data_IF_969657850838
#
_entry.id   IF_969657850838
#
_cell.length_a   1.000
_cell.length_b   1.000
_cell.length_c   1.000
_cell.angle_alpha   90.00
_cell.angle_beta   90.00
_cell.angle_gamma   90.00
#
_symmetry.space_group_name_H-M   'P 1'
#
loop_
_entity.id
_entity.type
_entity.pdbx_description
1 polymer ?
#
# COMPACT_ATOMS: atom_id res chain seq x y z
N UNK A 1 -15.85 9.20 27.61
CA UNK A 1 -15.32 8.79 26.24
C UNK A 1 -15.72 9.29 25.08
N UNK A 2 -15.51 10.79 24.60
CA UNK A 2 -16.36 11.76 23.63
C UNK A 2 -16.46 10.39 22.34
N UNK A 3 -17.35 10.10 21.88
CA UNK A 3 -17.59 9.55 20.65
C UNK A 3 -18.12 10.21 19.19
N UNK A 4 -17.45 10.64 18.10
CA UNK A 4 -18.00 11.26 16.96
C UNK A 4 -18.36 10.18 16.42
N UNK A 5 -19.92 10.34 15.57
CA UNK A 5 -20.36 9.36 14.75
C UNK A 5 -20.08 9.80 13.62
N UNK A 6 -20.01 8.87 13.17
CA UNK A 6 -19.19 8.73 11.44
C UNK A 6 -20.01 7.93 10.52
N UNK A 7 -21.31 7.85 10.64
CA UNK A 7 -22.54 7.06 10.05
C UNK A 7 -21.95 7.45 8.86
N UNK A 8 -22.60 8.72 8.32
CA UNK A 8 -22.44 9.15 7.17
C UNK A 8 -21.24 9.38 6.17
N UNK A 9 -19.90 9.61 7.00
CA UNK A 9 -18.75 9.66 6.13
C UNK A 9 -18.30 7.85 5.98
N UNK A 10 -18.65 7.07 7.03
CA UNK A 10 -18.31 5.54 6.53
C UNK A 10 -19.11 5.32 5.34
N UNK A 11 -20.83 5.54 5.39
CA UNK A 11 -21.48 5.56 4.34
C UNK A 11 -20.98 5.67 2.88
N UNK A 12 -20.34 7.29 2.81
CA UNK A 12 -20.07 7.76 1.71
C UNK A 12 -18.81 7.08 1.06
N UNK A 13 -17.82 6.70 2.18
CA UNK A 13 -16.79 5.29 1.53
C UNK A 13 -17.08 4.32 1.28
N UNK A 14 -18.10 3.93 1.91
CA UNK A 14 -18.63 2.39 1.04
C UNK A 14 -19.13 2.17 -0.03
N UNK A 15 -20.02 3.42 -0.51
CA UNK A 15 -20.29 4.10 -1.70
C UNK A 15 -19.60 4.55 -2.83
N UNK A 16 -18.51 4.79 -2.44
CA UNK A 16 -17.40 6.03 -3.12
C UNK A 16 -17.04 4.66 -4.73
N UNK A 17 -17.15 4.77 -5.69
CA UNK A 17 -16.88 4.18 -7.11
C UNK A 17 -16.17 5.43 -7.41
N UNK A 18 -14.75 5.23 -7.58
CA UNK A 18 -13.46 5.71 -8.04
C UNK A 18 -12.95 5.19 -9.79
N UNK A 19 -12.73 5.53 -10.23
CA UNK A 19 -11.76 5.52 -11.81
C UNK A 19 -12.75 4.60 -12.46
N UNK A 20 -13.78 4.21 -12.42
CA UNK A 20 -14.32 3.34 -13.24
C UNK A 20 -14.44 3.14 -14.79
N UNK A 21 -14.57 4.29 -15.54
CA UNK A 21 -14.30 4.24 -16.95
C UNK A 21 -12.40 4.08 -17.37
N UNK A 22 -11.08 4.37 -16.06
CA UNK A 22 -10.00 4.07 -16.50
C UNK A 22 -10.07 2.79 -15.83
N UNK A 23 -10.53 1.76 -15.10
CA UNK A 23 -11.39 0.46 -15.04
C UNK A 23 -12.10 -0.06 -16.24
N UNK A 24 -12.68 -0.34 -17.01
CA UNK A 24 -12.93 -0.23 -18.21
C UNK A 24 -11.73 -0.48 -19.06
N UNK A 25 -11.55 0.31 -19.12
CA UNK A 25 -10.03 0.84 -20.53
C UNK A 25 -9.47 -0.45 -20.07
N UNK A 26 -8.60 -0.35 -19.05
CA UNK A 26 -7.89 -1.16 -18.67
C UNK A 26 -8.08 -2.77 -18.30
N UNK A 27 -9.29 -2.84 -18.39
CA UNK A 27 -10.01 -4.27 -18.40
C UNK A 27 -9.95 -4.54 -19.82
N UNK A 28 -10.08 -3.80 -21.03
CA UNK A 28 -10.24 -3.60 -22.25
C UNK A 28 -8.50 -4.27 -22.66
N UNK A 29 -7.72 -3.34 -22.01
CA UNK A 29 -6.30 -3.59 -22.40
C UNK A 29 -5.74 -5.23 -22.09
N UNK A 30 -5.92 -5.54 -20.97
CA UNK A 30 -5.71 -6.59 -20.21
C UNK A 30 -6.25 -7.99 -21.16
N UNK A 31 -7.63 -7.84 -21.55
CA UNK A 31 -8.35 -8.78 -22.72
C UNK A 31 -7.65 -8.75 -23.82
N UNK A 32 -6.89 -8.21 -24.21
CA UNK A 32 -6.28 -8.36 -25.57
C UNK A 32 -4.90 -8.42 -25.36
N UNK A 33 -4.28 -8.35 -24.07
CA UNK A 33 -3.13 -8.51 -23.40
C UNK A 33 -3.05 -10.02 -22.92
N UNK A 34 -4.11 -10.56 -23.01
CA UNK A 34 -4.40 -12.29 -22.35
C UNK A 34 -3.98 -13.50 -23.87
N UNK A 35 -4.36 -12.49 -24.85
CA UNK A 35 -4.25 -12.73 -26.58
C UNK A 35 -2.98 -13.05 -27.02
N UNK A 36 -2.29 -12.06 -26.66
CA UNK A 36 -0.77 -12.16 -27.01
C UNK A 36 -0.08 -13.00 -26.18
N UNK A 37 -0.53 -13.16 -24.97
CA UNK A 37 0.56 -13.73 -23.71
C UNK A 37 0.38 -15.31 -24.02
N UNK A 38 -1.19 -15.76 -24.34
CA UNK A 38 -1.20 -16.87 -24.80
C UNK A 38 -0.48 -17.83 -26.69
N UNK A 39 -0.52 -16.61 -27.27
CA UNK A 39 0.34 -16.86 -28.38
C UNK A 39 1.83 -16.90 -28.17
N UNK A 40 2.39 -16.49 -26.92
CA UNK A 40 3.80 -16.63 -26.69
C UNK A 40 3.86 -17.17 -26.28
N UNK A 41 3.13 -18.38 -25.12
CA UNK A 41 3.03 -19.50 -24.61
C UNK A 41 3.11 -20.29 -25.66
N UNK A 42 2.03 -20.49 -26.52
CA UNK A 42 1.98 -21.55 -27.52
C UNK A 42 3.46 -21.64 -28.45
N UNK A 43 3.62 -20.11 -28.58
CA UNK A 43 5.05 -20.50 -29.41
C UNK A 43 6.75 -20.84 -28.78
N UNK A 44 6.28 -20.39 -27.41
CA UNK A 44 7.59 -21.32 -26.30
C UNK A 44 7.45 -22.41 -26.21
N UNK A 45 6.35 -23.10 -26.56
CA UNK A 45 5.79 -24.58 -26.11
C UNK A 45 6.38 -25.23 -27.14
N UNK A 46 5.77 -24.55 -28.53
CA UNK A 46 6.60 -25.42 -29.42
C UNK A 46 7.86 -25.33 -30.02
N UNK A 47 8.54 -24.08 -29.75
CA UNK A 47 10.00 -24.14 -30.12
C UNK A 47 10.45 -24.96 -28.66
N UNK A 48 10.35 -25.20 -27.57
CA UNK A 48 10.92 -26.70 -26.80
C UNK A 48 10.70 -27.98 -27.64
N UNK A 49 9.59 -28.26 -27.50
CA UNK A 49 9.08 -29.12 -28.68
C UNK A 49 9.99 -29.38 -29.82
N UNK A 50 10.14 -28.38 -30.65
CA UNK A 50 11.28 -28.86 -31.62
C UNK A 50 12.44 -29.08 -31.35
N UNK A 51 12.90 -27.89 -30.30
CA UNK A 51 14.11 -28.42 -29.59
C UNK A 51 14.43 -29.70 -29.31
N UNK A 52 13.51 -30.41 -28.47
CA UNK A 52 13.56 -31.62 -27.74
C UNK A 52 13.51 -32.59 -29.34
N UNK A 53 12.78 -32.64 -30.19
CA UNK A 53 12.66 -33.04 -31.10
C UNK A 53 14.00 -33.28 -32.38
N UNK A 54 14.73 -32.08 -32.42
CA UNK A 54 15.86 -32.22 -32.69
C UNK A 54 16.48 -32.83 -32.00
N UNK A 55 16.97 -32.80 -31.05
CA UNK A 55 18.19 -33.73 -30.21
C UNK A 55 17.78 -34.83 -30.13
N UNK A 56 16.65 -35.43 -30.10
CA UNK A 56 16.25 -36.72 -30.43
C UNK A 56 16.85 -37.03 -31.85
N UNK A 57 16.23 -36.63 -32.97
CA UNK A 57 16.60 -37.11 -34.22
C UNK A 57 18.13 -37.00 -34.28
N UNK A 58 18.39 -36.44 -34.08
CA UNK A 58 20.29 -36.33 -33.77
C UNK A 58 20.98 -37.41 -33.10
N UNK A 59 20.47 -37.72 -32.28
CA UNK A 59 20.86 -39.53 -31.71
C UNK A 59 20.55 -40.33 -32.30
N UNK A 60 18.87 -40.52 -33.16
CA UNK A 60 18.32 -41.34 -33.67
C UNK A 60 19.04 -41.87 -35.06
N UNK A 61 19.87 -40.53 -35.66
CA UNK A 61 20.45 -40.93 -37.13
C UNK A 61 22.08 -40.79 -36.82
N UNK A 62 22.63 -40.36 -35.03
CA UNK A 62 23.65 -41.25 -35.01
C UNK A 62 23.71 -42.92 -35.04
N UNK A 63 22.45 -42.93 -34.11
CA UNK A 63 22.74 -44.89 -34.18
C UNK A 63 22.38 -45.59 -35.65
N UNK A 64 22.07 -44.56 -36.53
CA UNK A 64 21.57 -45.08 -37.75
C UNK A 64 23.10 -45.05 -39.24
N UNK A 65 24.08 -44.53 -38.42
CA UNK A 65 24.73 -44.31 -39.34
C UNK A 65 25.21 -45.28 -40.63
N UNK A 66 25.18 -46.79 -40.27
CA UNK A 66 25.84 -47.85 -41.16
C UNK A 66 24.32 -48.17 -42.15
N UNK A 67 23.16 -47.48 -42.13
CA UNK A 67 22.27 -47.47 -42.65
C UNK A 67 22.00 -46.29 -43.55
N UNK A 68 22.76 -46.17 -44.91
CA UNK A 68 22.60 -44.76 -45.52
C UNK A 68 21.14 -44.39 -45.78
N UNK A 69 19.96 -45.08 -46.03
CA UNK A 69 18.67 -45.11 -46.12
C UNK A 69 17.64 -44.52 -44.68
N UNK A 70 17.93 -44.49 -43.88
CA UNK A 70 17.74 -44.10 -42.21
C UNK A 70 18.35 -43.17 -42.24
N UNK A 71 19.83 -42.77 -42.13
CA UNK A 71 20.45 -41.46 -42.12
C UNK A 71 20.09 -40.55 -42.93
N UNK A 72 19.78 -40.80 -44.40
CA UNK A 72 18.92 -39.55 -45.51
C UNK A 72 17.55 -38.91 -45.11
N UNK A 73 16.70 -40.21 -44.73
CA UNK A 73 15.85 -39.90 -43.94
C UNK A 73 15.91 -38.82 -42.46
N UNK A 74 16.26 -39.68 -41.99
CA UNK A 74 17.10 -38.59 -40.38
C UNK A 74 17.17 -37.07 -40.97
N UNK A 75 17.91 -36.72 -41.69
CA UNK A 75 18.78 -35.82 -42.54
C UNK A 75 17.80 -34.59 -42.69
N UNK A 76 17.30 -35.21 -43.49
CA UNK A 76 15.66 -34.67 -44.06
C UNK A 76 15.12 -34.12 -42.91
N UNK A 77 14.44 -35.11 -41.78
CA UNK A 77 13.62 -34.87 -40.73
C UNK A 77 14.30 -33.58 -40.03
N UNK A 78 15.80 -33.59 -39.44
CA UNK A 78 16.54 -32.53 -38.89
C UNK A 78 16.36 -31.38 -39.95
N UNK A 79 16.85 -31.28 -41.22
CA UNK A 79 16.63 -29.97 -42.01
C UNK A 79 14.94 -29.42 -41.66
N UNK A 80 13.88 -29.94 -41.67
CA UNK A 80 13.07 -29.56 -41.94
C UNK A 80 12.63 -29.16 -40.60
N UNK A 81 13.02 -29.31 -39.42
CA UNK A 81 12.62 -28.95 -37.95
C UNK A 81 13.89 -27.85 -37.78
N UNK A 82 14.84 -27.70 -38.09
CA UNK A 82 15.93 -26.62 -38.60
C UNK A 82 14.99 -25.47 -39.42
N UNK A 83 14.45 -25.89 -40.47
CA UNK A 83 13.72 -24.92 -40.39
C UNK A 83 12.33 -23.84 -40.06
N UNK A 84 11.80 -25.15 -39.62
CA UNK A 84 10.32 -24.65 -38.68
C UNK A 84 10.71 -23.77 -37.18
N UNK A 85 12.26 -24.24 -36.52
CA UNK A 85 12.85 -23.58 -35.89
C UNK A 85 13.07 -22.05 -36.20
N UNK A 86 13.09 -21.58 -37.12
CA UNK A 86 13.91 -20.50 -37.79
C UNK A 86 12.70 -19.63 -38.09
N UNK A 87 11.75 -20.39 -38.48
CA UNK A 87 10.64 -19.66 -38.84
C UNK A 87 9.99 -18.76 -37.64
N UNK A 88 9.88 -19.69 -36.23
CA UNK A 88 9.55 -18.99 -35.17
C UNK A 88 10.43 -18.07 -34.35
N UNK A 89 11.52 -17.81 -34.78
CA UNK A 89 12.73 -17.21 -33.99
C UNK A 89 11.56 -15.33 -34.24
N UNK A 90 11.68 -15.04 -35.82
CA UNK A 90 11.15 -13.95 -36.39
C UNK A 90 9.62 -13.92 -35.44
N UNK A 91 9.07 -15.10 -35.52
CA UNK A 91 7.43 -14.60 -34.72
C UNK A 91 7.04 -14.43 -33.46
N UNK A 92 8.25 -14.83 -32.76
CA UNK A 92 8.57 -14.03 -31.46
C UNK A 92 8.75 -12.65 -31.17
N UNK A 93 9.91 -12.56 -31.84
CA UNK A 93 10.25 -10.94 -32.65
C UNK A 93 8.88 -10.38 -32.89
N UNK A 94 8.18 -10.60 -33.81
CA UNK A 94 6.92 -9.87 -34.08
C UNK A 94 5.75 -9.30 -33.21
N UNK A 95 6.15 -10.76 -32.37
CA UNK A 95 5.08 -10.53 -31.11
C UNK A 95 5.12 -9.49 -29.92
N UNK A 96 6.90 -9.35 -29.99
CA UNK A 96 7.03 -7.93 -29.19
C UNK A 96 6.93 -6.39 -29.81
N UNK A 97 7.00 -6.80 -30.95
CA UNK A 97 6.03 -5.97 -31.59
C UNK A 97 4.71 -5.31 -31.48
N UNK A 98 3.90 -6.16 -31.73
CA UNK A 98 2.71 -6.71 -31.02
C UNK A 98 2.61 -5.87 -29.75
N UNK A 99 3.01 -6.40 -28.58
CA UNK A 99 3.07 -5.62 -27.74
C UNK A 99 3.08 -4.02 -27.43
N UNK A 100 4.27 -3.86 -28.28
CA UNK A 100 4.38 -2.22 -27.93
C UNK A 100 3.18 -1.64 -29.07
N UNK A 101 2.70 -2.28 -30.27
CA UNK A 101 1.51 -1.43 -30.74
C UNK A 101 0.42 -1.40 -30.02
N UNK A 102 0.27 -2.44 -28.91
CA UNK A 102 -0.98 -2.51 -28.19
C UNK A 102 -1.03 -1.60 -27.30
N UNK A 103 -0.06 -1.70 -26.42
CA UNK A 103 0.69 -0.46 -25.26
C UNK A 103 0.59 0.66 -25.85
N UNK A 104 0.79 1.56 -27.21
CA UNK A 104 1.01 2.62 -27.83
C UNK A 104 -0.46 2.54 -28.61
N UNK A 105 -1.37 2.19 -28.28
CA UNK A 105 -3.37 1.90 -28.78
C UNK A 105 -3.17 2.74 -27.46
N UNK A 106 -3.28 2.06 -26.70
CA UNK A 106 -3.81 2.34 -25.60
C UNK A 106 -3.07 3.16 -24.34
N UNK A 107 -2.57 3.55 -24.38
CA UNK A 107 -1.49 5.09 -23.41
C UNK A 107 -2.57 6.10 -23.77
N UNK A 108 -3.13 6.91 -24.91
CA UNK A 108 -3.65 7.81 -25.11
C UNK A 108 -5.17 7.72 -24.29
N UNK A 109 -5.67 6.45 -24.33
CA UNK A 109 -6.88 6.27 -24.03
C UNK A 109 -7.07 6.13 -22.54
N UNK A 110 -6.23 5.14 -21.62
CA UNK A 110 -5.72 5.84 -20.60
C UNK A 110 -5.63 6.58 -19.87
N UNK A 111 -4.53 7.37 -20.23
CA UNK A 111 -4.37 9.12 -20.47
C UNK A 111 -5.55 10.03 -19.96
N UNK A 112 -6.60 9.21 -21.20
CA UNK A 112 -7.70 10.45 -20.96
C UNK A 112 -8.84 10.11 -20.42
N UNK A 113 -8.80 8.96 -19.90
CA UNK A 113 -9.90 8.34 -19.28
C UNK A 113 -9.28 8.28 -17.37
N UNK A 114 -7.98 8.44 -17.69
CA UNK A 114 -7.94 8.65 -16.29
C UNK A 114 -7.75 10.15 -15.80
N UNK A 115 -7.71 11.34 -16.86
CA UNK A 115 -7.62 12.55 -16.52
C UNK A 115 -9.17 12.83 -16.20
N UNK A 116 -10.07 12.56 -17.21
CA UNK A 116 -11.61 12.62 -16.98
C UNK A 116 -11.98 11.74 -15.35
N UNK A 117 -11.56 10.42 -14.54
CA UNK A 117 -11.87 10.36 -13.65
C UNK A 117 -11.26 11.01 -12.51
N UNK A 118 -10.06 11.37 -12.60
CA UNK A 118 -9.11 12.14 -11.62
C UNK A 118 -9.85 13.91 -11.14
N UNK A 119 -9.98 14.25 -12.45
CA UNK A 119 -10.80 15.43 -12.50
C UNK A 119 -12.45 15.53 -11.82
N UNK A 120 -12.84 14.42 -12.06
CA UNK A 120 -14.43 13.83 -11.67
C UNK A 120 -14.38 13.84 -10.00
N UNK A 121 -13.00 13.45 -9.30
CA UNK A 121 -12.72 12.51 -7.88
C UNK A 121 -12.76 13.83 -7.22
N UNK A 122 -12.07 15.23 -7.86
CA UNK A 122 -11.44 16.05 -7.50
C UNK A 122 -12.32 16.90 -7.64
N UNK A 123 -13.25 16.73 -8.09
CA UNK A 123 -14.70 17.98 -7.76
C UNK A 123 -15.10 17.54 -6.52
N UNK A 124 -15.96 16.04 -6.61
CA UNK A 124 -16.61 15.15 -6.00
C UNK A 124 -16.01 15.05 -4.61
N UNK A 125 -14.84 14.42 -4.89
CA UNK A 125 -13.99 14.30 -3.25
C UNK A 125 -12.89 15.24 -2.48
N UNK A 126 -13.02 16.18 -3.16
CA UNK A 126 -12.07 17.22 -2.82
C UNK A 126 -12.18 17.31 -1.03
N UNK A 127 -11.45 17.09 -0.73
CA UNK A 127 -11.14 16.95 1.35
C UNK A 127 -11.48 17.99 1.01
N UNK A 128 -12.38 19.12 0.96
CA UNK A 128 -12.51 20.47 0.49
C UNK A 128 -12.14 21.25 2.14
N UNK A 129 -12.05 22.84 1.85
CA UNK A 129 -12.25 23.50 2.85
C UNK A 129 -12.93 23.17 4.11
N UNK A 130 -13.84 22.33 3.69
CA UNK A 130 -14.62 21.90 5.13
C UNK A 130 -14.03 20.84 5.71
N UNK A 131 -13.67 19.74 5.18
CA UNK A 131 -12.70 18.90 6.16
C UNK A 131 -11.65 19.14 6.54
N UNK A 132 -11.22 20.30 6.10
CA UNK A 132 -10.04 21.01 7.00
C UNK A 132 -10.52 21.34 8.13
N UNK A 133 -11.64 22.20 7.82
CA UNK A 133 -12.56 23.44 8.97
C UNK A 133 -13.16 22.63 9.87
N UNK A 134 -13.72 21.17 9.91
CA UNK A 134 -14.34 20.34 10.46
C UNK A 134 -13.06 20.22 11.62
N UNK A 135 -11.99 19.30 10.36
CA UNK A 135 -10.47 19.27 11.47
C UNK A 135 -9.95 19.96 12.52
N UNK A 136 -9.76 21.52 12.05
CA UNK A 136 -9.71 22.75 12.73
C UNK A 136 -10.72 22.77 13.62
N UNK A 137 -11.65 23.16 13.87
CA UNK A 137 -12.39 22.86 14.77
C UNK A 137 -12.62 22.16 15.76
N UNK A 138 -13.01 20.85 15.46
CA UNK A 138 -12.07 19.99 16.65
C UNK A 138 -11.42 19.79 17.32
N UNK A 139 -9.83 20.46 16.67
CA UNK A 139 -8.59 20.68 18.01
C UNK A 139 -8.87 21.81 18.26
N UNK A 140 -9.76 23.10 18.05
CA UNK A 140 -10.21 23.90 18.64
C UNK A 140 -10.96 23.85 20.10
N UNK A 141 -11.58 22.74 20.03
CA UNK A 141 -12.53 22.03 20.71
C UNK A 141 -11.81 20.99 21.73
N UNK A 142 -10.71 20.75 21.55
CA UNK A 142 -9.89 19.94 22.11
C UNK A 142 -9.10 20.76 23.28
N UNK A 143 -8.61 21.97 22.66
CA UNK A 143 -7.64 22.84 23.03
C UNK A 143 -8.30 23.57 23.95
N UNK A 144 -9.69 24.35 24.21
CA UNK A 144 -10.27 24.72 24.90
C UNK A 144 -11.03 23.74 26.28
N UNK A 145 -11.40 22.49 26.34
CA UNK A 145 -11.23 21.41 26.92
C UNK A 145 -10.14 21.39 27.91
N UNK A 146 -9.05 21.40 26.98
CA UNK A 146 -7.61 21.35 27.80
C UNK A 146 -7.20 22.65 28.61
N UNK A 147 -7.69 23.63 28.03
CA UNK A 147 -7.69 24.78 28.98
C UNK A 147 -8.26 25.08 29.60
N UNK A 148 -9.69 24.08 30.00
CA UNK A 148 -10.97 24.51 30.85
C UNK A 148 -10.36 23.45 32.10
N UNK A 149 -10.08 22.83 32.01
CA UNK A 149 -8.68 21.63 32.61
C UNK A 149 -7.49 22.18 33.56
N UNK A 150 -7.09 23.23 32.59
CA UNK A 150 -6.07 23.71 33.06
C UNK A 150 -6.37 24.97 34.33
N UNK A 151 -7.32 25.51 33.75
CA UNK A 151 -7.85 26.77 34.57
C UNK A 151 -8.33 26.25 36.05
N UNK A 152 -8.81 25.31 36.01
CA UNK A 152 -9.33 24.64 37.26
C UNK A 152 -7.88 24.19 38.46
N UNK A 153 -7.34 23.34 37.58
CA UNK A 153 -5.92 22.77 38.75
C UNK A 153 -5.39 24.13 38.87
N UNK A 154 -5.17 25.12 37.99
CA UNK A 154 -3.91 26.41 38.87
C UNK A 154 -5.39 27.21 39.73
N UNK A 155 -6.89 27.22 39.90
CA UNK A 155 -6.72 27.46 41.17
C UNK A 155 -6.51 26.70 42.27
N UNK A 156 -6.01 25.29 42.56
CA UNK A 156 -6.06 24.86 44.18
C UNK A 156 -4.38 24.65 43.72
N UNK A 157 -3.78 24.58 42.81
CA UNK A 157 -2.19 24.21 42.56
C UNK A 157 -1.51 25.23 43.52
N UNK A 158 -1.39 26.60 43.54
CA UNK A 158 -0.96 27.40 44.53
C UNK A 158 -1.30 27.16 45.69
N UNK A 159 -2.37 26.59 46.82
CA UNK A 159 -2.54 26.44 48.06
C UNK A 159 -1.97 24.82 47.87
N UNK A 160 -1.55 23.97 46.89
CA UNK A 160 -1.67 22.72 47.52
C UNK A 160 0.22 22.86 47.47
N UNK A 161 0.65 23.72 46.04
CA UNK A 161 2.47 23.74 46.33
C UNK A 161 2.63 24.63 47.52
N UNK A 162 1.99 25.45 47.40
CA UNK A 162 2.69 26.83 48.55
C UNK A 162 2.44 26.82 50.18
N UNK A 163 1.34 26.11 50.29
CA UNK A 163 1.33 25.81 51.75
C UNK A 163 1.21 24.31 52.41
N UNK A 164 1.07 23.32 51.30
CA UNK A 164 1.28 22.04 51.66
C UNK A 164 2.37 20.98 51.49
N UNK A 165 3.10 21.33 50.17
CA UNK A 165 4.22 20.73 49.91
C UNK A 165 5.14 21.32 50.05
N UNK A 166 5.27 22.72 50.65
CA UNK A 166 7.22 23.45 50.75
C UNK A 166 6.63 23.33 52.45
N UNK A 167 5.81 22.91 53.29
CA UNK A 167 6.15 23.04 54.65
C UNK A 167 6.49 21.32 54.96
N UNK A 168 8.26 22.02 55.28
CA UNK A 168 8.91 21.12 55.13
C UNK A 168 8.71 20.08 56.61
N UNK A 169 8.10 20.44 57.84
CA UNK A 169 7.90 19.82 58.99
C UNK A 169 6.28 18.85 58.09
N UNK A 170 5.64 19.13 57.48
CA UNK A 170 4.89 18.20 57.10
C UNK A 170 5.14 17.02 56.01
N UNK A 171 6.22 17.75 55.32
CA UNK A 171 6.70 17.09 53.98
C UNK A 171 7.67 16.28 54.21
N UNK A 172 8.41 16.58 55.86
CA UNK A 172 9.69 15.42 56.56
C UNK A 172 9.38 14.21 56.14
N UNK A 173 10.74 13.81 55.49
CA UNK A 173 11.03 11.72 54.91
C UNK A 173 11.62 11.28 56.29
N UNK A 174 12.08 11.73 57.06
CA UNK A 174 12.65 11.18 57.89
C UNK A 174 12.24 10.77 59.25
N UNK A 175 10.77 10.64 59.61
CA UNK A 175 9.82 10.73 60.82
C UNK A 175 10.20 8.81 60.89
N UNK A 176 10.64 8.52 62.23
CA UNK A 176 10.66 7.38 62.87
C UNK A 176 8.88 6.64 62.60
N UNK A 177 7.76 7.64 62.16
CA UNK A 177 6.83 6.56 61.92
C UNK A 177 6.83 5.98 60.53
N UNK A 178 6.83 4.97 60.25
CA UNK A 178 6.66 4.32 58.92
C UNK A 178 5.51 4.73 58.45
N UNK A 179 4.25 5.07 58.80
CA UNK A 179 2.53 5.29 58.07
C UNK A 179 2.59 6.45 57.93
N UNK A 180 3.97 7.36 58.31
CA UNK A 180 3.41 8.74 58.47
C UNK A 180 4.35 9.47 57.04
N UNK A 181 5.71 8.81 57.06
CA UNK A 181 6.70 8.72 56.14
C UNK A 181 5.75 8.26 54.81
N UNK A 182 5.26 7.42 54.78
CA UNK A 182 4.80 6.76 53.94
C UNK A 182 3.36 7.48 53.28
N UNK A 183 2.94 7.97 53.76
CA UNK A 183 1.43 9.25 53.56
C UNK A 183 2.03 10.44 53.00
N UNK A 184 3.19 11.36 53.44
CA UNK A 184 3.76 12.11 53.06
C UNK A 184 4.71 11.67 51.29
N UNK A 185 5.85 10.89 51.54
CA UNK A 185 5.65 10.01 50.01
C UNK A 185 4.58 9.99 48.63
N UNK A 186 3.66 9.61 49.20
CA UNK A 186 2.45 9.35 48.67
C UNK A 186 1.84 10.49 48.33
N UNK A 187 1.94 11.22 48.90
CA UNK A 187 1.12 12.81 48.65
C UNK A 187 2.17 13.47 47.61
N UNK A 188 3.11 13.68 47.71
CA UNK A 188 4.36 14.32 46.84
C UNK A 188 4.40 13.55 45.43
N UNK A 189 4.06 12.15 45.20
CA UNK A 189 3.88 11.73 44.04
C UNK A 189 2.24 11.63 43.14
N UNK A 190 1.44 11.78 43.86
CA UNK A 190 0.26 12.23 43.82
C UNK A 190 0.63 13.38 42.43
N UNK A 191 1.05 14.57 43.07
CA UNK A 191 1.38 16.03 42.23
C UNK A 191 2.97 16.13 41.09
N UNK A 192 3.70 15.35 41.67
CA UNK A 192 4.85 14.99 41.17
C UNK A 192 4.67 14.63 39.79
N UNK A 193 3.59 13.50 39.66
CA UNK A 193 3.18 12.98 38.28
C UNK A 193 2.45 13.71 37.60
N UNK A 194 1.58 14.85 37.57
CA UNK A 194 0.67 15.49 37.32
C UNK A 194 1.61 16.87 36.43
N UNK A 195 2.86 16.88 36.79
CA UNK A 195 3.65 18.15 36.63
C UNK A 195 4.76 17.25 35.13
N UNK A 196 4.07 16.13 35.13
CA UNK A 196 5.30 16.08 33.65
C UNK A 196 4.45 15.11 32.66
N UNK A 197 3.16 15.06 32.46
CA UNK A 197 2.25 14.43 32.22
C UNK A 197 0.58 14.84 31.30
N UNK A 198 0.36 16.50 32.33
CA UNK A 198 -0.13 17.26 30.77
C UNK A 198 0.37 17.37 30.00
N UNK A 199 0.91 16.48 29.14
CA UNK A 199 1.18 17.12 27.71
C UNK A 199 -0.01 16.78 26.31
N UNK A 200 -0.59 17.70 26.67
CA UNK A 200 -1.57 18.27 26.05
C UNK A 200 -1.10 18.57 24.24
N UNK A 201 0.25 18.83 24.55
CA UNK A 201 1.00 19.16 22.88
C UNK A 201 1.10 18.10 22.46
N UNK A 202 0.82 16.30 22.49
CA UNK A 202 1.03 15.67 21.79
C UNK A 202 0.33 15.71 20.16
N UNK A 203 0.76 16.95 19.32
CA UNK A 203 0.51 16.88 18.00
C UNK A 203 -0.55 15.04 17.38
N UNK A 204 -1.48 15.07 17.71
CA UNK A 204 -2.03 13.79 16.58
C UNK A 204 -1.51 13.92 15.39
N UNK A 205 -0.31 12.95 15.27
CA UNK A 205 0.28 12.66 14.12
C UNK A 205 -0.33 11.07 13.52
N UNK A 206 -1.52 11.33 12.94
CA UNK A 206 -1.94 10.68 12.21
C UNK A 206 -1.03 10.00 10.93
N UNK A 207 -0.65 8.84 11.15
CA UNK A 207 0.53 8.63 10.29
C UNK A 207 -0.92 7.49 9.15
#
# INVERSE_FOLDING_TARGET
>A
MIKLDRTSVDKAIAEMKLFEATKEVLASYEAEKEILEKREEALTERLAQLQEQHTQTLIDREVASDNPSDYIYLSSQLSKIESDMKVLLPLKEALQEEYTLLKQKYMPIIRESYSKDSSARNKHFNVSEAVSYVREELKLVISDYEKAISEQDQQVMPLIYDDFLDDSELMNESWDNPDRRMKALAFKRTFDFDRNNLLYDKEIRLK
#
